data_IF_870045651666
#
_entry.id   IF_870045651666
#
_cell.length_a   1.000
_cell.length_b   1.000
_cell.length_c   1.000
_cell.angle_alpha   90.00
_cell.angle_beta   90.00
_cell.angle_gamma   90.00
#
_symmetry.space_group_name_H-M   'P 1'
#
loop_
_entity.id
_entity.type
_entity.pdbx_description
1 polymer ?
#
# COMPACT_ATOMS: atom_id res chain seq x y z
N UNK A 1 -27.12 -0.41 0.55
CA UNK A 1 -27.12 0.85 1.27
C UNK A 1 -26.56 0.99 2.74
N UNK A 2 -25.64 0.14 3.48
CA UNK A 2 -25.02 -0.48 4.22
C UNK A 2 -23.25 0.33 4.03
N UNK A 3 -22.92 0.24 3.29
CA UNK A 3 -21.39 0.50 2.75
C UNK A 3 -21.36 1.89 2.52
N UNK A 4 -22.26 3.01 1.81
CA UNK A 4 -22.39 4.30 1.30
C UNK A 4 -22.44 4.81 3.63
N UNK A 5 -23.74 4.87 3.76
CA UNK A 5 -23.76 4.84 5.78
C UNK A 5 -22.88 5.12 6.57
N UNK A 6 -21.97 3.86 6.20
CA UNK A 6 -20.53 3.57 6.93
C UNK A 6 -19.66 4.47 6.55
N UNK A 7 -19.29 4.37 5.26
CA UNK A 7 -18.06 5.93 4.66
C UNK A 7 -18.93 7.15 5.45
N UNK A 8 -19.80 7.50 5.15
CA UNK A 8 -20.46 9.10 5.81
C UNK A 8 -20.12 8.78 7.06
N UNK A 9 -20.20 8.10 7.93
CA UNK A 9 -20.00 7.94 9.32
C UNK A 9 -18.38 7.92 9.65
N UNK A 10 -17.46 7.37 8.81
CA UNK A 10 -16.37 7.48 8.92
C UNK A 10 -15.47 8.50 8.20
N UNK A 11 -15.72 9.27 7.58
CA UNK A 11 -15.30 10.17 6.44
C UNK A 11 -14.72 11.38 7.77
N UNK A 12 -15.29 12.18 8.73
CA UNK A 12 -14.94 13.07 9.44
C UNK A 12 -13.49 12.24 10.20
N UNK A 13 -13.42 10.86 10.67
CA UNK A 13 -12.03 10.43 11.37
C UNK A 13 -10.84 10.35 10.34
N UNK A 14 -11.37 10.02 9.08
CA UNK A 14 -9.94 10.17 8.23
C UNK A 14 -9.64 11.25 7.57
N UNK A 15 -10.70 12.42 7.92
CA UNK A 15 -10.39 13.98 7.51
C UNK A 15 -9.36 13.79 8.27
N UNK A 16 -9.27 13.72 9.64
CA UNK A 16 -8.62 14.33 10.66
C UNK A 16 -7.09 13.53 10.85
N UNK A 17 -7.16 12.18 10.61
CA UNK A 17 -6.33 11.55 10.27
C UNK A 17 -4.95 11.62 9.08
N UNK A 18 -6.00 12.36 8.20
CA UNK A 18 -5.21 13.50 7.22
C UNK A 18 -4.41 14.62 7.53
N UNK A 19 -5.28 15.49 8.57
CA UNK A 19 -4.24 15.90 8.55
C UNK A 19 -3.82 16.06 9.72
N UNK A 20 -3.54 15.11 10.74
CA UNK A 20 -2.76 15.07 11.59
C UNK A 20 -1.62 14.65 10.81
N UNK A 21 -1.68 13.40 9.60
CA UNK A 21 -0.60 12.88 8.77
C UNK A 21 0.46 14.29 8.59
N UNK A 22 -0.37 15.37 8.10
CA UNK A 22 0.07 16.35 7.31
C UNK A 22 0.74 17.28 8.40
N UNK A 23 0.62 17.57 9.39
CA UNK A 23 1.43 18.11 10.75
C UNK A 23 2.77 17.38 11.29
N UNK A 24 2.47 16.01 11.02
CA UNK A 24 3.93 14.99 11.49
C UNK A 24 3.50 14.05 10.40
N UNK A 25 4.58 15.07 9.38
CA UNK A 25 4.66 14.02 7.95
C UNK A 25 5.84 13.33 7.65
N UNK A 26 5.55 11.84 7.97
CA UNK A 26 6.42 11.33 7.88
C UNK A 26 5.70 10.23 6.32
N UNK A 27 6.85 10.29 5.80
CA UNK A 27 6.64 9.47 4.63
C UNK A 27 6.55 7.90 4.97
N UNK A 28 5.17 7.32 4.82
CA UNK A 28 5.36 5.85 5.05
C UNK A 28 6.52 5.13 3.72
N UNK A 29 7.48 4.46 3.92
CA UNK A 29 8.47 3.62 3.50
C UNK A 29 8.68 2.41 4.05
N UNK A 30 7.15 0.91 3.51
CA UNK A 30 7.05 -0.28 3.67
C UNK A 30 8.43 -0.60 3.03
N UNK A 31 9.07 -1.42 3.76
CA UNK A 31 10.22 -2.56 2.99
C UNK A 31 9.69 -3.98 2.71
N UNK A 32 9.65 -4.24 1.78
CA UNK A 32 9.33 -5.79 1.63
C UNK A 32 10.58 -6.75 1.67
N UNK A 33 10.48 -7.96 2.50
CA UNK A 33 11.59 -8.92 2.50
C UNK A 33 11.16 -9.76 1.00
N UNK A 34 12.48 -9.59 0.28
CA UNK A 34 12.84 -10.57 -0.81
C UNK A 34 13.19 -12.30 -0.47
N UNK A 35 11.95 -12.96 -0.75
CA UNK A 35 12.10 -14.35 -0.04
C UNK A 35 11.96 -14.99 -1.49
N UNK A 36 12.46 -14.82 -2.64
CA UNK A 36 11.93 -15.18 -4.09
C UNK A 36 14.10 -15.64 -4.30
N UNK A 37 13.32 -16.52 -5.36
CA UNK A 37 14.87 -16.96 -5.96
C UNK A 37 15.70 -15.97 -6.39
N UNK A 38 16.99 -16.59 -6.38
CA UNK A 38 18.49 -15.67 -6.82
C UNK A 38 18.16 -15.00 -8.25
N UNK A 39 19.49 -14.78 -8.56
CA UNK A 39 19.44 -14.56 -9.90
C UNK A 39 19.57 -15.70 -10.61
N UNK A 40 18.61 -15.33 -11.81
CA UNK A 40 18.44 -16.94 -12.89
C UNK A 40 18.97 -16.21 -14.11
N UNK A 41 19.87 -16.75 -14.68
CA UNK A 41 19.89 -16.57 -16.42
C UNK A 41 18.78 -16.70 -17.15
N UNK A 42 18.75 -15.45 -18.19
CA UNK A 42 17.82 -15.42 -18.74
C UNK A 42 17.40 -16.55 -20.03
N UNK A 43 16.92 -17.86 -20.20
CA UNK A 43 16.90 -18.79 -20.96
C UNK A 43 15.40 -18.55 -22.25
N UNK A 44 16.27 -18.15 -23.00
CA UNK A 44 15.28 -17.92 -24.73
C UNK A 44 14.13 -18.91 -24.69
N UNK A 45 12.57 -18.60 -25.09
CA UNK A 45 11.71 -19.13 -25.21
C UNK A 45 11.68 -20.67 -25.99
N UNK A 46 12.27 -20.55 -26.28
CA UNK A 46 12.88 -22.08 -27.59
C UNK A 46 13.35 -23.04 -27.15
N UNK A 47 14.28 -22.41 -25.86
CA UNK A 47 15.03 -23.51 -24.94
C UNK A 47 14.54 -23.49 -23.48
N UNK A 48 13.57 -23.32 -23.28
CA UNK A 48 12.52 -23.60 -22.42
C UNK A 48 12.27 -24.98 -21.68
#
# INVERSE_FOLDING_TARGET
LYVPIFAIGRMPGWAIQCIEQKRSNILLRPLTLYNGPEMRPFIPLANR
#
